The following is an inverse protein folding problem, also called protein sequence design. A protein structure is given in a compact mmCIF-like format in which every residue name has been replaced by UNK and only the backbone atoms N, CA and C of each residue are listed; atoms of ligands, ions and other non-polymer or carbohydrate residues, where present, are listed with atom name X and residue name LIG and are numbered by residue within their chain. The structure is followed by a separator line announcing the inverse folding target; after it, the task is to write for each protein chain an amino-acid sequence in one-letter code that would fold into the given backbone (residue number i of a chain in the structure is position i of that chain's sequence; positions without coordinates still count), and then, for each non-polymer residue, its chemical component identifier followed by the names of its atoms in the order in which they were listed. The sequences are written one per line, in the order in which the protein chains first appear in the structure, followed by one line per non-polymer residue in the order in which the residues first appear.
data_IF_048790577638
#
_entry.id   IF_048790577638
#
_cell.length_a   1.000
_cell.length_b   1.000
_cell.length_c   1.000
_cell.angle_alpha   90.00
_cell.angle_beta   90.00
_cell.angle_gamma   90.00
#
_symmetry.space_group_name_H-M   'P 1'
#
loop_
_entity.id
_entity.type
_entity.pdbx_description
1 polymer ?
#
# COMPACT_ATOMS: atom_id res chain seq x y z
N UNK A 1 21.72 17.70 -20.95
CA UNK A 1 20.54 17.22 -20.64
C UNK A 1 20.37 17.89 -19.47
N UNK A 2 19.52 19.43 -19.01
CA UNK A 2 19.02 19.88 -18.04
C UNK A 2 18.33 18.53 -17.04
N UNK A 3 18.72 18.55 -15.96
CA UNK A 3 17.83 17.57 -15.00
C UNK A 3 15.99 18.13 -14.87
N UNK A 4 15.79 19.14 -15.17
CA UNK A 4 14.05 19.70 -15.13
C UNK A 4 13.89 18.80 -16.69
N UNK A 5 14.43 18.62 -17.84
CA UNK A 5 14.17 18.19 -18.89
C UNK A 5 13.95 16.83 -19.26
N UNK A 6 14.74 16.13 -17.90
CA UNK A 6 14.62 14.73 -18.06
C UNK A 6 13.48 14.43 -17.06
N UNK A 7 13.49 14.92 -15.96
CA UNK A 7 12.01 14.66 -15.61
C UNK A 7 10.58 14.83 -15.57
N UNK A 8 10.21 15.85 -16.53
CA UNK A 8 8.99 16.14 -17.41
C UNK A 8 9.11 15.19 -18.54
N UNK A 9 9.97 14.66 -19.15
CA UNK A 9 9.62 13.55 -19.88
C UNK A 9 9.11 12.43 -19.75
N UNK A 10 9.66 12.19 -18.31
CA UNK A 10 9.46 11.08 -17.68
C UNK A 10 8.49 11.18 -17.01
N UNK A 11 7.50 12.00 -16.66
CA UNK A 11 6.33 12.42 -16.42
C UNK A 11 5.29 12.47 -17.23
N UNK A 12 5.91 13.08 -18.50
CA UNK A 12 5.16 12.67 -19.89
C UNK A 12 5.06 10.82 -20.33
N UNK A 13 5.77 10.21 -20.47
CA UNK A 13 6.31 8.89 -20.30
C UNK A 13 4.51 8.10 -19.60
N UNK A 14 5.38 8.44 -18.58
CA UNK A 14 4.40 7.75 -17.51
C UNK A 14 2.66 7.81 -17.63
N UNK A 15 2.66 9.36 -18.06
CA UNK A 15 0.95 9.60 -18.25
C UNK A 15 0.83 9.28 -19.61
N UNK A 16 1.48 8.88 -20.36
CA UNK A 16 1.24 7.77 -21.76
C UNK A 16 1.28 6.34 -21.22
N UNK A 17 1.10 6.19 -19.95
CA UNK A 17 1.20 4.42 -19.80
C UNK A 17 2.58 3.74 -20.12
N UNK A 18 3.99 4.38 -19.87
CA UNK A 18 5.08 4.00 -19.93
C UNK A 18 5.66 4.26 -18.31
N UNK A 19 5.96 3.20 -18.05
CA UNK A 19 6.61 2.80 -16.53
C UNK A 19 7.79 2.50 -16.43
N UNK A 20 8.89 2.93 -16.18
CA UNK A 20 10.55 2.97 -16.03
C UNK A 20 10.79 2.92 -14.84
N UNK A 21 11.99 1.73 -13.66
CA UNK A 21 11.78 1.77 -12.95
C UNK A 21 13.55 1.30 -12.82
N UNK A 22 14.17 1.14 -11.75
CA UNK A 22 15.59 0.32 -11.66
C UNK A 22 15.33 -0.86 -10.58
N UNK A 23 16.06 -1.73 -11.60
CA UNK A 23 16.03 -3.36 -10.85
C UNK A 23 17.38 -4.03 -11.24
N UNK A 24 18.04 -4.58 -10.26
CA UNK A 24 19.67 -5.01 -10.28
C UNK A 24 20.49 -3.89 -10.94
N UNK A 25 20.54 -2.54 -10.39
CA UNK A 25 21.26 -1.45 -11.18
C UNK A 25 20.92 -1.47 -12.57
N UNK A 26 19.93 -1.99 -13.47
CA UNK A 26 19.62 -1.68 -14.44
C UNK A 26 18.32 -0.94 -14.62
N UNK A 27 17.66 -0.05 -15.71
CA UNK A 27 16.87 0.85 -16.19
C UNK A 27 15.68 -0.06 -16.92
N UNK A 28 14.96 -0.28 -15.83
CA UNK A 28 13.81 -1.04 -16.82
C UNK A 28 12.36 -0.34 -17.52
N UNK A 29 11.91 -0.83 -18.53
CA UNK A 29 10.65 0.00 -18.75
C UNK A 29 9.27 -0.96 -19.07
N UNK A 30 8.00 -0.67 -19.28
CA UNK A 30 7.10 -1.49 -19.53
C UNK A 30 5.99 -0.52 -20.04
N UNK A 31 5.37 -0.37 -21.06
CA UNK A 31 4.40 0.08 -21.85
C UNK A 31 3.12 -0.36 -21.69
N UNK A 32 1.88 0.01 -21.48
CA UNK A 32 0.43 -0.45 -21.69
C UNK A 32 0.48 -0.03 -23.05
N UNK A 33 -0.18 -1.33 -24.00
CA UNK A 33 -0.73 -1.21 -25.42
C UNK A 33 0.94 -1.26 -26.62
N UNK A 34 1.98 -1.34 -26.45
CA UNK A 34 3.00 -1.31 -27.30
C UNK A 34 3.25 0.52 -27.19
N UNK A 35 2.80 1.34 -26.60
CA UNK A 35 2.70 3.27 -26.59
C UNK A 35 4.07 3.57 -26.90
N UNK A 36 5.10 3.17 -26.59
CA UNK A 36 6.65 3.20 -26.54
C UNK A 36 6.95 3.70 -27.76
N UNK A 37 7.67 5.12 -28.81
CA UNK A 37 7.90 5.47 -29.70
C UNK A 37 9.60 5.10 -29.84
N UNK A 38 10.03 4.78 -31.30
CA UNK A 38 11.32 4.72 -31.23
C UNK A 38 12.09 6.08 -30.30
N UNK A 39 11.57 7.18 -30.67
CA UNK A 39 12.44 8.17 -30.10
C UNK A 39 12.50 7.97 -28.81
N UNK A 40 11.19 7.87 -28.18
CA UNK A 40 11.00 7.70 -26.57
C UNK A 40 12.19 6.60 -26.01
N UNK A 41 12.34 5.47 -26.77
CA UNK A 41 13.47 4.39 -26.32
C UNK A 41 14.84 4.74 -26.69
N UNK A 42 15.09 5.84 -27.60
CA UNK A 42 16.50 6.07 -28.17
C UNK A 42 16.69 7.36 -26.73
N UNK A 43 15.79 8.32 -26.41
CA UNK A 43 15.62 8.89 -25.35
C UNK A 43 16.31 8.68 -23.70
N UNK A 44 15.24 6.98 -23.32
CA UNK A 44 15.57 6.19 -22.12
C UNK A 44 17.27 5.77 -22.64
N UNK A 45 17.62 5.31 -23.27
CA UNK A 45 19.30 4.88 -24.06
C UNK A 45 20.26 6.03 -23.43
N UNK A 46 20.47 7.26 -24.19
CA UNK A 46 20.80 8.11 -24.06
C UNK A 46 21.00 9.09 -22.84
N UNK A 47 19.76 8.90 -22.26
CA UNK A 47 20.21 9.35 -20.80
C UNK A 47 20.13 8.38 -19.79
N UNK A 48 20.13 6.98 -19.83
CA UNK A 48 20.20 6.33 -18.74
C UNK A 48 21.03 6.55 -17.49
N UNK A 49 22.45 6.82 -17.88
CA UNK A 49 22.73 7.46 -16.68
C UNK A 49 22.10 8.47 -15.58
N UNK A 50 21.83 9.18 -16.51
CA UNK A 50 21.15 10.79 -15.64
C UNK A 50 19.58 10.37 -14.89
N UNK A 51 19.06 9.54 -15.77
CA UNK A 51 18.06 8.71 -15.56
C UNK A 51 17.81 7.84 -14.24
N UNK A 52 18.73 7.41 -14.48
CA UNK A 52 19.53 6.49 -13.20
C UNK A 52 19.60 6.56 -11.82
N UNK A 53 20.80 8.19 -11.74
CA UNK A 53 20.72 9.20 -10.84
C UNK A 53 19.93 9.83 -10.32
N UNK A 54 18.92 10.54 -11.52
CA UNK A 54 17.75 10.74 -11.26
C UNK A 54 16.69 10.16 -10.19
N UNK A 55 16.50 8.78 -10.87
CA UNK A 55 15.53 7.69 -10.02
C UNK A 55 15.77 8.00 -8.93
N UNK A 56 17.33 7.86 -8.89
CA UNK A 56 17.62 7.04 -7.65
C UNK A 56 17.96 8.02 -5.94
N UNK A 57 17.95 9.56 -6.70
CA UNK A 57 18.47 10.66 -6.29
C UNK A 57 16.65 10.69 -5.57
N UNK A 58 15.57 11.11 -6.32
CA UNK A 58 14.19 11.11 -6.15
C UNK A 58 13.90 9.95 -5.47
N UNK A 59 14.32 8.84 -5.43
CA UNK A 59 13.96 7.74 -4.51
C UNK A 59 14.06 7.84 -3.04
N UNK A 60 12.96 8.26 -2.49
CA UNK A 60 12.96 7.88 -1.08
C UNK A 60 13.45 6.16 -0.91
N UNK A 61 13.47 5.46 -1.61
CA UNK A 61 13.81 4.00 -1.83
C UNK A 61 14.55 3.80 -1.11
N UNK A 62 16.03 4.23 -1.02
CA UNK A 62 17.21 4.49 -0.69
C UNK A 62 17.43 4.46 0.72
N UNK A 63 16.15 5.47 1.26
CA UNK A 63 15.99 5.44 3.05
C UNK A 63 15.31 4.02 3.61
N UNK A 64 15.08 3.42 2.67
CA UNK A 64 14.16 2.28 3.36
C UNK A 64 14.98 0.84 3.20
N UNK A 65 16.26 1.06 3.48
CA UNK A 65 16.89 -0.02 3.51
C UNK A 65 17.02 -1.06 4.94
N UNK A 66 16.00 -0.63 5.41
CA UNK A 66 15.01 -1.63 6.35
C UNK A 66 13.86 -2.35 5.76
N UNK A 67 14.40 -3.78 5.59
CA UNK A 67 13.40 -4.73 5.09
C UNK A 67 11.90 -4.43 5.58
N UNK A 68 11.69 -3.67 6.54
CA UNK A 68 10.39 -3.92 7.20
C UNK A 68 9.45 -2.85 7.13
N UNK A 69 10.12 -1.59 5.95
CA UNK A 69 9.48 -0.41 5.72
C UNK A 69 9.95 -0.32 4.58
N UNK A 70 8.47 -0.02 3.59
CA UNK A 70 8.34 0.33 2.02
C UNK A 70 7.49 1.19 1.84
N UNK A 71 7.11 2.01 0.91
CA UNK A 71 6.03 2.74 0.21
C UNK A 71 4.86 2.20 -0.55
N UNK A 72 3.59 2.89 -0.27
CA UNK A 72 2.44 1.84 -0.56
C UNK A 72 2.40 1.48 -2.45
N UNK A 73 1.53 0.62 -2.65
CA UNK A 73 1.60 0.23 -3.64
C UNK A 73 0.48 1.11 -4.35
N UNK A 74 0.33 1.62 -5.62
CA UNK A 74 -0.39 2.57 -6.05
C UNK A 74 -2.01 2.47 -5.22
N UNK A 75 -2.58 1.29 -5.70
CA UNK A 75 -3.69 0.75 -5.57
C UNK A 75 -4.67 1.45 -3.59
N UNK A 76 -3.12 1.34 -2.42
CA UNK A 76 -3.42 1.80 -1.53
C UNK A 76 -3.15 3.25 -1.57
N UNK A 77 -2.54 3.94 -2.12
CA UNK A 77 -2.14 5.28 -2.46
C UNK A 77 -3.80 6.21 -3.05
N UNK A 78 -4.16 5.26 -3.83
CA UNK A 78 -5.56 5.54 -4.15
C UNK A 78 -6.61 5.87 -3.17
N UNK A 79 -6.61 4.79 -2.34
CA UNK A 79 -7.81 4.62 -0.97
C UNK A 79 -7.65 5.58 -0.36
N UNK A 80 -6.24 5.98 0.26
CA UNK A 80 -5.47 7.35 1.05
C UNK A 80 -5.66 8.75 0.56
N UNK A 81 -6.26 8.82 -0.77
CA UNK A 81 -6.59 9.71 -1.56
C UNK A 81 -7.56 10.28 -1.79
N UNK A 82 -8.43 9.15 -1.84
CA UNK A 82 -10.00 8.93 -1.80
C UNK A 82 -10.69 9.07 -0.96
N UNK A 83 -10.07 8.92 0.53
CA UNK A 83 -10.44 9.53 1.81
C UNK A 83 -10.68 11.02 1.99
N UNK A 84 -9.61 11.39 1.46
CA UNK A 84 -9.05 13.16 1.97
C UNK A 84 -10.19 14.14 1.06
N UNK A 85 -11.17 13.83 0.10
CA UNK A 85 -11.52 14.63 -1.10
C UNK A 85 -12.99 14.38 -1.25
N UNK A 86 -13.42 15.54 -1.94
CA UNK A 86 -15.17 15.14 -2.97
C UNK A 86 -14.99 14.55 -3.43
N UNK A 87 -14.52 13.41 -3.52
CA UNK A 87 -14.16 12.24 -4.38
C UNK A 87 -15.51 11.28 -3.96
N UNK A 88 -16.18 11.09 -2.96
CA UNK A 88 -16.45 10.49 -2.42
C UNK A 88 -15.59 9.13 -1.50
N UNK A 89 -16.83 9.05 -0.50
CA UNK A 89 -15.83 7.94 0.93
C UNK A 89 -16.29 6.71 0.53
N UNK A 90 -14.61 6.79 -0.24
CA UNK A 90 -14.40 5.39 -0.46
C UNK A 90 -13.70 4.74 0.18
N UNK A 91 -14.15 4.25 1.54
CA UNK A 91 -13.41 3.38 2.83
C UNK A 91 -13.20 2.45 2.48
N UNK A 92 -12.06 1.62 2.77
CA UNK A 92 -11.60 -0.22 2.66
C UNK A 92 -12.05 -0.68 3.67
N UNK A 93 -13.02 -0.20 4.16
CA UNK A 93 -13.76 -0.81 5.42
C UNK A 93 -14.77 -1.88 5.24
N UNK A 94 -14.82 -3.32 5.60
CA UNK A 94 -15.86 -3.91 4.69
C UNK A 94 -16.46 -4.73 6.67
N UNK A 95 -17.38 -4.88 6.98
CA UNK A 95 -18.32 -5.68 7.87
C UNK A 95 -19.22 -6.20 7.45
N UNK A 96 -19.39 -7.56 8.00
CA UNK A 96 -20.13 -8.83 8.12
C UNK A 96 -20.35 -9.76 9.24
N UNK A 97 -21.28 -10.48 9.29
CA UNK A 97 -21.52 -11.15 10.45
C UNK A 97 -21.72 -12.37 10.15
N UNK A 98 -21.33 -13.45 10.66
CA UNK A 98 -21.64 -15.07 10.52
C UNK A 98 -21.82 -15.42 12.04
N UNK A 99 -22.83 -16.49 11.70
CA UNK A 99 -23.67 -17.10 12.62
C UNK A 99 -22.93 -18.47 12.76
N UNK A 100 -22.14 -19.33 14.04
CA UNK A 100 -22.09 -20.41 14.35
C UNK A 100 -22.68 -20.82 15.03
N UNK A 101 -22.81 -22.32 14.97
CA UNK A 101 -23.34 -23.22 16.35
C UNK A 101 -22.61 -23.37 17.38
N UNK A 102 -21.43 -23.01 17.46
CA UNK A 102 -20.48 -22.95 18.46
C UNK A 102 -18.96 -22.33 18.21
N UNK A 103 -18.59 -21.31 19.18
CA UNK A 103 -17.57 -21.08 19.11
C UNK A 103 -16.37 -20.78 20.24
N UNK A 104 -15.66 -21.92 20.48
CA UNK A 104 -14.89 -21.45 21.81
C UNK A 104 -13.65 -20.30 21.55
N UNK A 105 -13.77 -19.52 22.88
CA UNK A 105 -13.02 -17.62 22.63
C UNK A 105 -11.36 -18.28 22.74
N UNK A 106 -11.28 -19.38 22.92
CA UNK A 106 -9.53 -19.93 23.07
C UNK A 106 -9.42 -20.27 22.00
N UNK A 107 -10.25 -20.93 20.83
CA UNK A 107 -9.80 -21.55 19.50
C UNK A 107 -9.86 -20.43 18.79
N UNK A 108 -10.72 -19.69 18.64
CA UNK A 108 -11.04 -18.44 18.01
C UNK A 108 -9.91 -17.38 17.59
N UNK A 109 -9.15 -17.29 19.14
CA UNK A 109 -7.81 -16.45 19.10
C UNK A 109 -6.92 -16.80 18.79
N UNK A 110 -6.35 -18.48 18.96
CA UNK A 110 -5.60 -19.26 18.63
C UNK A 110 -5.47 -18.68 16.37
N UNK A 111 -6.76 -19.01 15.98
CA UNK A 111 -6.74 -19.17 14.97
C UNK A 111 -6.27 -17.61 14.57
N UNK A 112 -7.23 -16.74 15.05
CA UNK A 112 -7.24 -15.64 14.04
C UNK A 112 -5.33 -15.22 14.58
N UNK A 113 -4.99 -15.73 15.44
CA UNK A 113 -3.43 -15.47 15.59
C UNK A 113 -1.88 -15.99 14.28
N UNK A 114 -2.60 -17.12 14.31
CA UNK A 114 -2.08 -17.89 13.52
C UNK A 114 -2.39 -17.23 12.04
N UNK A 115 -3.25 -16.70 11.86
CA UNK A 115 -3.40 -16.38 10.00
C UNK A 115 -2.70 -14.88 10.67
N UNK A 116 -2.91 -14.05 11.63
CA UNK A 116 -2.08 -12.60 11.61
C UNK A 116 -0.87 -13.00 11.51
N UNK A 117 0.06 -14.16 12.23
CA UNK A 117 1.37 -14.18 11.91
C UNK A 117 1.86 -14.47 10.28
N UNK A 118 1.15 -15.88 9.78
CA UNK A 118 1.39 -16.18 8.61
C UNK A 118 1.88 -15.00 7.83
N UNK A 119 -0.05 -13.86 7.54
CA UNK A 119 -0.18 -13.19 6.23
C UNK A 119 0.44 -11.94 6.79
N UNK A 120 1.88 -11.41 6.02
CA UNK A 120 2.12 -9.84 6.31
C UNK A 120 0.94 -8.62 6.23
N UNK A 121 0.28 -8.95 5.25
CA UNK A 121 -0.33 -7.86 4.60
C UNK A 121 -1.66 -7.93 6.24
N UNK A 122 -1.99 -8.61 6.96
CA UNK A 122 -2.60 -8.38 8.73
C UNK A 122 -1.63 -7.35 9.29
N UNK A 123 -0.54 -7.97 9.43
CA UNK A 123 0.52 -7.19 10.38
C UNK A 123 0.83 -5.49 9.19
N UNK A 124 0.42 -5.41 8.38
CA UNK A 124 0.92 -4.27 7.89
C UNK A 124 0.47 -2.75 8.31
N UNK A 125 1.11 -1.65 9.18
CA UNK A 125 0.74 -0.51 9.57
C UNK A 125 0.79 0.18 8.14
N UNK A 126 0.81 1.53 7.83
CA UNK A 126 -0.01 2.44 7.21
C UNK A 126 0.99 3.71 8.12
N UNK A 127 2.27 4.29 7.91
CA UNK A 127 2.57 5.45 7.69
C UNK A 127 2.17 6.67 7.49
N UNK A 128 1.66 7.78 8.46
CA UNK A 128 0.78 9.00 7.92
C UNK A 128 0.22 9.26 6.75
N UNK A 129 1.67 9.00 5.32
CA UNK A 129 1.16 9.48 4.23
C UNK A 129 1.82 8.66 3.17
N UNK A 130 2.79 8.15 3.29
CA UNK A 130 3.63 7.17 2.01
C UNK A 130 4.41 5.86 2.03
N UNK A 131 4.65 5.62 3.64
CA UNK A 131 5.13 4.84 3.91
C UNK A 131 4.19 3.83 4.51
N UNK A 132 5.11 2.43 4.33
CA UNK A 132 3.59 1.58 5.59
C UNK A 132 5.31 0.31 6.10
N UNK A 133 5.05 -0.35 6.85
CA UNK A 133 5.83 -1.51 7.74
C UNK A 133 4.74 -2.64 8.13
N UNK A 134 5.47 -3.52 8.63
CA UNK A 134 5.10 -4.56 8.40
C UNK A 134 5.43 -4.92 10.24
N UNK A 135 4.77 -5.09 10.69
CA UNK A 135 4.87 -5.62 12.53
C UNK A 135 5.59 -6.80 12.78
N UNK A 136 6.21 -7.35 13.69
CA UNK A 136 6.48 -8.67 14.00
C UNK A 136 5.72 -9.75 13.89
N UNK A 137 5.98 -10.86 13.42
CA UNK A 137 4.81 -12.14 13.71
C UNK A 137 5.05 -12.71 15.06
N UNK A 138 5.35 -12.18 16.14
CA UNK A 138 5.35 -12.85 17.18
C UNK A 138 4.09 -11.94 18.18
N UNK A 139 3.38 -10.65 17.80
CA UNK A 139 2.41 -9.93 18.09
C UNK A 139 1.35 -10.75 18.38
N UNK A 140 1.14 -10.81 19.63
CA UNK A 140 -0.17 -11.13 20.26
C UNK A 140 -1.69 -10.26 19.70
N UNK A 141 -2.51 -10.82 18.82
CA UNK A 141 -4.08 -10.03 19.13
C UNK A 141 -4.77 -10.87 20.04
N UNK A 142 -5.73 -9.94 20.87
CA UNK A 142 -6.20 -10.67 21.04
C UNK A 142 -7.99 -10.31 20.49
N UNK A 143 -8.72 -11.49 20.28
CA UNK A 143 -10.18 -10.91 19.56
C UNK A 143 -11.13 -10.66 20.78
N UNK A 144 -11.47 -9.44 20.50
CA UNK A 144 -12.95 -9.03 21.47
C UNK A 144 -13.56 -9.88 21.52
N UNK A 145 -14.11 -10.50 22.71
CA UNK A 145 -15.17 -11.61 23.20
C UNK A 145 -15.55 -10.62 23.71
N UNK A 146 -17.65 -11.24 23.81
CA UNK A 146 -18.61 -10.25 24.41
C UNK A 146 -19.35 -10.94 24.51
N UNK A 147 -19.99 -11.28 25.30
CA UNK A 147 -21.63 -11.89 25.65
C UNK A 147 -22.75 -10.80 26.20
N UNK A 148 -24.06 -11.67 25.43
CA UNK A 148 -25.02 -10.68 25.89
C UNK A 148 -25.53 -9.76 24.78
N UNK A 149 -26.85 -9.37 24.74
CA UNK A 149 -27.20 -8.81 23.80
C UNK A 149 -27.05 -7.42 23.81
N UNK A 150 -26.72 -6.61 24.64
CA UNK A 150 -26.39 -5.23 24.62
C UNK A 150 -24.82 -5.70 24.46
N UNK A 151 -23.78 -5.98 24.97
CA UNK A 151 -22.45 -5.92 24.58
C UNK A 151 -22.23 -6.08 23.08
N UNK A 152 -23.06 -7.06 22.58
CA UNK A 152 -23.01 -7.47 21.50
C UNK A 152 -23.56 -6.46 20.10
N UNK A 153 -24.06 -5.50 20.58
CA UNK A 153 -25.32 -4.21 20.05
C UNK A 153 -24.02 -3.48 19.96
N UNK A 154 -23.43 -3.20 21.34
CA UNK A 154 -22.48 -1.93 20.79
C UNK A 154 -21.43 -2.10 19.86
N UNK A 155 -21.44 -3.42 20.26
CA UNK A 155 -19.66 -3.49 18.77
C UNK A 155 -20.45 -3.90 17.67
N UNK A 156 -21.09 -4.04 17.34
CA UNK A 156 -22.36 -3.87 16.11
C UNK A 156 -22.31 -2.56 15.71
N UNK A 157 -22.69 -1.75 16.40
CA UNK A 157 -23.03 0.10 15.83
C UNK A 157 -21.28 1.00 15.75
N UNK A 158 -20.37 -0.16 16.65
CA UNK A 158 -19.18 0.43 17.15
C UNK A 158 -18.42 -0.13 15.49
N UNK A 159 -18.29 -0.88 14.92
CA UNK A 159 -17.85 -1.94 13.71
C UNK A 159 -18.88 -1.47 12.13
N UNK A 160 -19.95 -1.80 12.56
CA UNK A 160 -20.96 -0.90 11.36
C UNK A 160 -20.28 -0.22 10.62
N UNK A 161 -20.42 0.79 11.26
CA UNK A 161 -20.19 2.39 10.69
C UNK A 161 -18.35 3.08 11.03
N UNK A 162 -17.73 2.44 11.45
CA UNK A 162 -16.21 2.43 11.51
C UNK A 162 -15.67 3.22 10.60
N UNK A 163 -15.58 4.55 11.12
CA UNK A 163 -14.58 5.59 10.22
C UNK A 163 -12.82 5.48 11.22
N UNK A 164 -11.96 5.30 9.92
CA UNK A 164 -10.33 5.78 10.33
C UNK A 164 -9.81 6.54 10.27
N UNK A 165 -9.40 7.54 11.48
CA UNK A 165 -8.42 8.77 11.16
C UNK A 165 -6.88 8.47 10.89
N UNK A 166 -6.83 8.79 9.44
CA UNK A 166 -5.76 8.48 8.96
C UNK A 166 -4.35 9.41 9.82
N UNK A 167 -4.80 10.65 10.36
CA UNK A 167 -3.67 11.37 10.83
C UNK A 167 -3.34 10.84 12.62
N UNK A 168 -3.31 10.04 12.93
CA UNK A 168 -3.26 9.36 14.27
C UNK A 168 -1.75 8.18 13.50
#
# INVERSE_FOLDING_TARGET
MNSLKIEDKLIALYRSGVNVWIEDNQLHYKSINNQLLSEDLMFLKENKRNIMMLLKSNSKYELFNNATQFPLKDIQSAYMIGKKSDFGEVSSHVYFEVYFPQLEEYKVNQVWNKLIAKHEALRTVIDSWETQHILDENRNYQVLFNEGEHQCNDTRYKLMNKSYNPSI
#
